data_IF_741129387472
#
_entry.id   IF_741129387472
#
_cell.length_a   1.000
_cell.length_b   1.000
_cell.length_c   1.000
_cell.angle_alpha   90.00
_cell.angle_beta   90.00
_cell.angle_gamma   90.00
#
_symmetry.space_group_name_H-M   'P 1'
#
loop_
_entity.id
_entity.type
_entity.pdbx_description
1 polymer ?
#
# COMPACT_ATOMS: atom_id res chain seq x y z
N UNK A 1 -33.63 42.95 7.29
CA UNK A 1 -34.67 41.41 7.73
C UNK A 1 -34.86 41.11 6.69
N UNK A 2 -34.11 39.65 6.12
CA UNK A 2 -34.60 38.70 5.99
C UNK A 2 -33.63 37.78 5.30
N UNK A 3 -33.03 36.59 5.56
CA UNK A 3 -32.52 35.84 5.90
C UNK A 3 -32.65 34.94 4.61
N UNK A 4 -32.25 34.51 3.34
CA UNK A 4 -32.13 33.42 2.65
C UNK A 4 -30.91 32.74 2.80
N UNK A 5 -31.28 31.40 3.04
CA UNK A 5 -30.55 30.33 3.53
C UNK A 5 -29.77 29.82 2.75
N UNK A 6 -28.51 30.12 2.04
CA UNK A 6 -27.53 29.45 1.19
C UNK A 6 -26.95 28.48 1.86
N UNK A 7 -28.04 27.06 1.58
CA UNK A 7 -28.24 25.59 2.08
C UNK A 7 -26.92 25.11 0.75
N UNK A 8 -26.36 25.05 1.97
CA UNK A 8 -24.88 24.64 1.25
C UNK A 8 -24.83 22.56 0.88
N UNK A 9 -25.39 22.69 -0.44
CA UNK A 9 -25.31 21.47 -0.73
C UNK A 9 -23.56 21.12 -0.98
N UNK A 10 -23.79 20.57 0.20
CA UNK A 10 -22.45 19.41 0.84
C UNK A 10 -22.60 17.99 -0.32
N UNK A 11 -21.94 18.13 -1.87
CA UNK A 11 -21.88 17.27 -2.17
C UNK A 11 -20.46 16.73 -1.62
N UNK A 12 -21.16 15.34 -1.19
CA UNK A 12 -20.24 14.29 -0.90
C UNK A 12 -19.74 13.53 -1.99
N UNK A 13 -18.46 14.44 -2.75
CA UNK A 13 -18.11 13.24 -4.09
C UNK A 13 -17.29 12.70 -3.09
N UNK A 14 -17.04 11.35 -3.33
CA UNK A 14 -16.66 10.24 -2.27
C UNK A 14 -15.26 10.59 -3.86
N UNK A 15 -14.47 10.81 -2.69
CA UNK A 15 -12.94 11.16 -3.17
C UNK A 15 -12.53 9.80 -3.44
N UNK A 16 -12.80 9.83 -4.77
CA UNK A 16 -11.87 8.86 -6.16
C UNK A 16 -10.84 9.07 -5.14
N UNK A 17 -10.21 7.91 -4.61
CA UNK A 17 -8.71 8.34 -4.09
C UNK A 17 -8.37 7.39 -5.38
N UNK A 18 -7.54 8.17 -6.32
CA UNK A 18 -7.10 7.96 -7.20
C UNK A 18 -5.74 7.70 -6.46
N UNK A 19 -5.33 6.50 -6.60
CA UNK A 19 -3.78 5.87 -5.46
C UNK A 19 -3.02 6.58 -5.85
N UNK A 20 -1.74 7.12 -5.12
CA UNK A 20 -1.23 8.08 -6.15
C UNK A 20 -0.20 7.14 -6.49
N UNK A 21 0.81 7.55 -7.43
CA UNK A 21 1.50 6.69 -8.39
C UNK A 21 2.62 5.68 -7.94
N UNK A 22 2.92 6.54 -6.52
CA UNK A 22 4.03 6.47 -5.53
C UNK A 22 3.31 5.36 -4.63
N UNK A 23 2.36 5.45 -3.86
CA UNK A 23 1.28 4.10 -3.19
C UNK A 23 1.16 3.15 -4.04
N UNK A 24 0.64 3.41 -5.29
CA UNK A 24 0.43 2.10 -6.04
C UNK A 24 2.12 0.99 -6.45
N UNK A 25 3.20 1.93 -6.73
CA UNK A 25 4.29 1.24 -6.63
C UNK A 25 4.63 0.40 -5.62
N UNK A 26 4.85 1.45 -3.93
CA UNK A 26 4.41 0.52 -2.99
C UNK A 26 3.60 -0.66 -2.98
N UNK A 27 2.10 -0.67 -3.29
CA UNK A 27 1.38 -1.73 -3.27
C UNK A 27 1.69 -2.86 -3.74
N UNK A 28 2.00 -2.56 -4.88
CA UNK A 28 2.43 -3.48 -5.82
C UNK A 28 3.88 -4.39 -5.54
N UNK A 29 4.49 -4.00 -4.87
CA UNK A 29 5.74 -4.35 -3.89
C UNK A 29 5.52 -4.85 -2.99
N UNK A 30 4.47 -4.68 -2.20
CA UNK A 30 4.18 -5.45 -1.03
C UNK A 30 3.20 -6.61 -1.68
N UNK A 31 2.36 -6.68 -2.69
CA UNK A 31 1.95 -7.42 -3.06
C UNK A 31 2.73 -8.68 -3.47
N UNK A 32 3.61 -8.33 -4.29
CA UNK A 32 4.81 -9.39 -4.86
C UNK A 32 5.41 -10.29 -3.27
N UNK A 33 5.67 -9.22 -2.57
CA UNK A 33 6.48 -9.81 -1.62
C UNK A 33 5.47 -10.74 -0.90
N UNK A 34 4.32 -9.99 -0.65
CA UNK A 34 3.17 -11.44 0.08
C UNK A 34 3.32 -12.53 -0.80
N UNK A 35 3.16 -12.45 -1.64
CA UNK A 35 2.79 -13.45 -3.02
C UNK A 35 4.10 -14.51 -2.30
N UNK A 36 5.29 -13.90 -2.66
CA UNK A 36 6.74 -14.83 -2.73
C UNK A 36 6.07 -15.43 -1.08
N UNK A 37 5.89 -14.68 0.20
CA UNK A 37 6.05 -15.33 1.07
C UNK A 37 4.79 -16.06 1.43
N UNK A 38 3.84 -15.97 0.46
CA UNK A 38 2.45 -16.88 0.82
C UNK A 38 2.58 -18.36 -0.01
N UNK A 39 3.84 -18.26 -1.41
CA UNK A 39 3.82 -19.68 -1.38
C UNK A 39 4.94 -20.32 -1.20
N UNK A 40 4.28 -21.22 -0.54
CA UNK A 40 5.74 -22.39 0.36
C UNK A 40 5.80 -23.17 -0.62
N UNK A 41 6.94 -23.11 -1.33
CA UNK A 41 7.60 -23.79 -2.56
C UNK A 41 7.83 -25.36 -2.12
N UNK A 42 6.88 -26.90 -3.17
CA UNK A 42 6.98 -28.20 -2.64
C UNK A 42 8.22 -28.40 -2.16
N UNK A 43 9.15 -28.27 -3.33
CA UNK A 43 10.56 -28.58 -3.20
C UNK A 43 11.46 -27.37 -2.68
N UNK A 44 12.87 -28.13 -2.06
CA UNK A 44 13.75 -26.94 -1.85
C UNK A 44 14.21 -26.12 -2.53
N UNK A 45 14.44 -25.97 -3.57
CA UNK A 45 14.23 -25.45 -5.16
C UNK A 45 13.61 -24.19 -4.87
N UNK A 46 12.19 -24.11 -5.10
CA UNK A 46 11.24 -23.87 -5.31
C UNK A 46 11.24 -22.53 -4.01
N UNK A 47 11.35 -23.12 -2.61
CA UNK A 47 11.34 -22.25 -1.69
C UNK A 47 12.67 -21.32 -1.58
N UNK A 48 13.76 -22.20 -2.29
CA UNK A 48 15.09 -20.77 -2.43
C UNK A 48 14.74 -20.02 -3.16
N UNK A 49 14.06 -20.41 -4.22
CA UNK A 49 13.58 -19.02 -5.39
C UNK A 49 12.88 -18.32 -4.88
N UNK A 50 11.58 -18.70 -4.28
CA UNK A 50 10.63 -17.64 -3.30
C UNK A 50 11.13 -16.97 -1.98
N UNK A 51 11.82 -17.89 -1.57
CA UNK A 51 12.76 -16.70 -0.64
C UNK A 51 13.71 -15.62 -1.10
N UNK A 52 14.52 -15.96 -2.43
CA UNK A 52 15.09 -15.44 -2.84
C UNK A 52 14.18 -13.69 -3.70
N UNK A 53 13.24 -14.34 -3.79
CA UNK A 53 12.37 -13.48 -4.73
C UNK A 53 11.50 -12.49 -3.66
N UNK A 54 11.37 -12.90 -2.64
CA UNK A 54 10.66 -11.77 -1.27
C UNK A 54 11.95 -11.19 -1.13
N UNK A 55 13.36 -11.49 -1.14
CA UNK A 55 14.38 -10.66 -0.40
C UNK A 55 14.38 -9.65 -1.05
N UNK A 56 14.33 -10.15 -2.82
CA UNK A 56 14.63 -9.09 -3.62
C UNK A 56 13.42 -8.11 -3.74
N UNK A 57 11.93 -8.34 -3.39
CA UNK A 57 10.97 -7.51 -3.05
C UNK A 57 10.94 -6.82 -2.08
N UNK A 58 11.79 -7.19 -1.36
CA UNK A 58 11.64 -6.34 0.23
C UNK A 58 13.02 -5.72 0.08
N UNK A 59 14.11 -5.74 -0.42
CA UNK A 59 15.36 -4.65 -0.70
C UNK A 59 14.18 -3.42 -1.60
N UNK A 60 13.93 -3.89 -2.87
CA UNK A 60 12.97 -2.78 -3.77
C UNK A 60 11.92 -1.91 -2.45
N UNK A 61 11.18 -2.03 -2.06
CA UNK A 61 10.22 -1.71 -1.15
C UNK A 61 11.59 -0.80 0.36
N UNK A 62 12.42 -1.52 0.56
CA UNK A 62 13.46 -0.60 1.59
C UNK A 62 14.32 0.76 0.59
N UNK A 63 14.13 0.37 -0.04
CA UNK A 63 14.79 1.55 -1.06
C UNK A 63 13.87 2.23 -1.48
N UNK A 64 12.87 2.44 -1.67
CA UNK A 64 11.57 2.85 -1.86
C UNK A 64 11.32 3.59 -0.63
N UNK A 65 11.30 3.08 0.64
CA UNK A 65 10.96 3.67 1.61
C UNK A 65 11.99 4.70 1.59
N UNK A 66 13.32 4.24 1.88
CA UNK A 66 14.59 5.07 2.00
C UNK A 66 14.69 6.41 0.94
N UNK A 67 14.55 6.40 0.26
CA UNK A 67 14.21 7.37 -0.91
C UNK A 67 12.74 8.34 -0.45
N UNK A 68 12.39 8.23 0.44
CA UNK A 68 11.34 8.81 0.79
C UNK A 68 9.92 8.54 0.01
N UNK A 69 10.00 7.20 0.09
CA UNK A 69 8.22 6.81 -1.04
C UNK A 69 7.48 5.98 -0.02
N UNK A 70 6.50 6.53 -0.46
CA UNK A 70 5.17 6.46 0.88
C UNK A 70 4.99 4.46 1.11
N UNK A 71 4.70 4.69 2.20
CA UNK A 71 4.00 3.38 2.76
C UNK A 71 2.95 2.96 1.78
N UNK A 72 3.04 1.46 1.75
CA UNK A 72 2.05 0.84 1.60
C UNK A 72 1.10 1.00 2.00
N UNK A 73 -0.36 0.86 1.33
CA UNK A 73 -1.63 0.78 2.27
C UNK A 73 -1.67 -0.02 2.90
N UNK A 74 -1.27 -1.22 3.14
CA UNK A 74 -2.20 -2.21 4.51
C UNK A 74 -0.79 -1.58 5.37
N UNK A 75 0.32 -1.34 5.44
CA UNK A 75 1.03 -0.42 6.53
C UNK A 75 0.43 0.86 6.77
N UNK A 76 -0.36 1.70 6.53
CA UNK A 76 -0.97 3.01 6.91
C UNK A 76 -2.06 2.47 7.80
N UNK A 77 -2.59 1.22 7.60
CA UNK A 77 -3.88 0.91 7.94
C UNK A 77 -3.46 0.44 9.52
N UNK A 78 -1.97 -0.49 9.59
CA UNK A 78 -1.77 -0.97 10.97
C UNK A 78 -1.38 0.03 11.97
N UNK A 79 -0.90 1.18 11.52
CA UNK A 79 -0.47 2.59 12.05
C UNK A 79 -1.73 3.25 12.59
N UNK A 80 -2.67 2.48 12.68
CA UNK A 80 -4.37 2.57 13.37
C UNK A 80 -3.92 3.82 14.92
N UNK A 81 -4.61 5.02 15.47
CA UNK A 81 -4.31 5.56 16.33
C UNK A 81 -3.97 5.06 17.77
N UNK A 82 -3.39 4.82 18.49
CA UNK A 82 -3.48 4.29 20.17
C UNK A 82 -4.83 4.60 20.45
N UNK A 83 -5.64 2.75 21.21
CA UNK A 83 -6.81 3.25 21.59
C UNK A 83 -6.19 3.39 23.10
#
# INVERSE_FOLDING_TARGET
MNTAEHTTIRRLYPRVHRPDPVTEAADALYDRLSEALRERGRTLTDRSRNQQAADDAFTALDEHLRAGGRLPTPWKTATGPPR
#
